data_IF_859829085250
#
_entry.id   IF_859829085250
#
_cell.length_a   1.000
_cell.length_b   1.000
_cell.length_c   1.000
_cell.angle_alpha   90.00
_cell.angle_beta   90.00
_cell.angle_gamma   90.00
#
_symmetry.space_group_name_H-M   'P 1'
#
loop_
_entity.id
_entity.type
_entity.pdbx_description
1 polymer ?
#
# COMPACT_ATOMS: atom_id res chain seq x y z
N UNK A 1 10.18 41.48 10.00
CA UNK A 1 8.80 40.90 9.54
C UNK A 1 9.10 40.30 7.99
N UNK A 2 9.68 39.39 7.56
CA UNK A 2 9.41 38.74 6.46
C UNK A 2 8.42 38.79 5.70
N UNK A 3 7.99 40.09 4.89
CA UNK A 3 6.42 39.42 4.34
C UNK A 3 6.39 38.28 3.38
N UNK A 4 5.93 37.33 3.14
CA UNK A 4 4.99 35.96 2.67
C UNK A 4 4.99 36.69 1.51
N UNK A 5 5.75 36.13 0.25
CA UNK A 5 5.52 36.85 -1.10
C UNK A 5 4.35 36.31 -1.85
N UNK A 6 3.76 37.21 -2.62
CA UNK A 6 2.36 36.69 -2.84
C UNK A 6 2.30 35.04 -4.21
N UNK A 7 3.67 34.97 -4.56
CA UNK A 7 3.42 33.43 -5.17
C UNK A 7 3.73 32.24 -4.29
N UNK A 8 4.32 32.77 -3.08
CA UNK A 8 3.73 31.44 -1.69
C UNK A 8 2.82 31.78 -1.79
N UNK A 9 1.49 32.70 -1.41
CA UNK A 9 0.22 32.47 -0.65
C UNK A 9 -0.44 31.86 -1.96
N UNK A 10 -0.21 32.45 -3.06
CA UNK A 10 -1.12 31.51 -4.48
C UNK A 10 -0.52 29.93 -4.56
N UNK A 11 0.93 29.66 -4.23
CA UNK A 11 1.18 28.18 -4.13
C UNK A 11 0.25 27.56 -3.20
N UNK A 12 0.57 28.10 -1.86
CA UNK A 12 -0.64 27.73 -0.75
C UNK A 12 -1.81 27.38 -0.86
N UNK A 13 -2.15 28.37 -1.69
CA UNK A 13 -3.74 28.57 -2.46
C UNK A 13 -4.45 27.60 -3.09
N UNK A 14 -3.25 27.01 -4.27
CA UNK A 14 -3.79 26.05 -5.13
C UNK A 14 -3.57 24.89 -4.09
N UNK A 15 -1.90 24.60 -3.29
CA UNK A 15 -2.01 23.43 -2.21
C UNK A 15 -3.36 23.32 -1.59
N UNK A 16 -4.37 24.35 -1.19
CA UNK A 16 -5.52 24.37 -0.32
C UNK A 16 -6.71 24.11 -1.09
N UNK A 17 -6.69 24.73 -2.31
CA UNK A 17 -7.81 24.40 -3.07
C UNK A 17 -7.43 23.07 -3.41
N UNK A 18 -6.37 22.33 -4.62
CA UNK A 18 -6.34 21.03 -4.47
C UNK A 18 -6.47 19.57 -3.61
N UNK A 19 -6.46 20.01 -2.17
CA UNK A 19 -6.83 19.60 -0.99
C UNK A 19 -8.31 19.66 -0.86
N UNK A 20 -9.29 21.05 -1.10
CA UNK A 20 -10.48 20.59 -0.76
C UNK A 20 -11.08 19.87 -2.26
N UNK A 21 -10.83 20.54 -3.24
CA UNK A 21 -11.24 19.73 -4.19
C UNK A 21 -11.28 18.23 -4.13
N UNK A 22 -10.11 17.78 -3.88
CA UNK A 22 -10.18 16.23 -3.48
C UNK A 22 -10.94 15.72 -3.09
N UNK A 23 -11.97 15.96 -2.05
CA UNK A 23 -12.91 15.47 -1.43
C UNK A 23 -14.52 16.27 -2.08
N UNK A 24 -14.43 17.31 -2.80
CA UNK A 24 -16.35 17.24 -3.48
C UNK A 24 -16.79 15.99 -4.11
N UNK A 25 -16.20 15.05 -4.45
CA UNK A 25 -17.24 13.68 -4.88
C UNK A 25 -17.68 13.35 -3.42
N UNK A 26 -17.60 13.36 -2.37
CA UNK A 26 -17.79 12.85 -1.00
C UNK A 26 -18.81 13.43 -0.24
N UNK A 27 -19.77 12.44 0.27
CA UNK A 27 -20.68 13.09 1.35
C UNK A 27 -20.57 13.97 2.42
N UNK A 28 -21.07 14.91 3.04
CA UNK A 28 -20.87 15.20 4.17
C UNK A 28 -20.56 14.29 5.32
N UNK A 29 -21.02 13.22 5.19
CA UNK A 29 -20.11 12.66 6.91
C UNK A 29 -19.22 11.90 6.53
N UNK A 30 -18.82 11.46 4.95
CA UNK A 30 -17.57 10.68 4.81
C UNK A 30 -16.66 12.10 4.82
N UNK A 31 -17.05 13.03 3.98
CA UNK A 31 -16.07 14.51 4.76
C UNK A 31 -15.81 14.68 5.80
N UNK A 32 -16.38 14.61 6.70
CA UNK A 32 -15.73 14.93 8.47
C UNK A 32 -15.17 13.83 9.10
N UNK A 33 -15.71 12.51 8.79
CA UNK A 33 -14.97 11.38 8.94
C UNK A 33 -13.52 12.06 8.65
N UNK A 34 -13.02 12.29 7.14
CA UNK A 34 -11.52 12.40 6.94
C UNK A 34 -11.06 13.61 7.49
N UNK A 35 -11.77 14.73 7.54
CA UNK A 35 -11.58 15.86 8.41
C UNK A 35 -10.99 15.76 9.77
N UNK A 36 -12.14 15.18 10.34
CA UNK A 36 -11.34 14.94 11.73
C UNK A 36 -10.08 13.78 11.86
N UNK A 37 -10.17 12.83 11.40
CA UNK A 37 -8.84 12.01 10.52
C UNK A 37 -7.72 13.01 10.38
N UNK A 38 -7.49 13.64 9.88
CA UNK A 38 -6.57 14.88 9.35
C UNK A 38 -6.22 15.41 10.81
N UNK A 39 -7.32 16.18 11.54
CA UNK A 39 -6.99 16.28 13.07
C UNK A 39 -6.14 15.87 13.90
N UNK A 40 -6.81 14.57 13.75
CA UNK A 40 -6.12 13.51 14.77
C UNK A 40 -4.21 12.75 14.34
N UNK A 41 -3.88 12.76 12.94
CA UNK A 41 -3.01 12.88 12.55
C UNK A 41 -2.19 14.30 12.37
N UNK A 42 -2.39 15.37 12.20
CA UNK A 42 -1.84 16.26 12.74
C UNK A 42 -1.25 16.57 13.93
N UNK A 43 -2.83 16.54 14.65
CA UNK A 43 -2.09 16.23 16.85
C UNK A 43 -1.00 15.28 16.98
N UNK A 44 -0.97 14.20 16.15
CA UNK A 44 0.04 13.68 16.38
C UNK A 44 1.58 13.54 15.90
N UNK A 45 1.44 14.51 14.80
CA UNK A 45 2.83 15.18 14.09
C UNK A 45 3.47 16.00 15.42
N UNK A 46 2.53 16.79 16.30
CA UNK A 46 2.88 18.24 16.95
C UNK A 46 2.98 17.45 18.31
N UNK A 47 3.05 16.13 18.81
CA UNK A 47 3.05 16.07 19.72
C UNK A 47 4.49 15.11 19.90
N UNK A 48 4.96 15.30 21.18
CA UNK A 48 6.33 15.29 21.88
C UNK A 48 6.29 13.62 21.92
N UNK A 49 5.29 12.84 23.18
CA UNK A 49 5.42 11.95 23.61
C UNK A 49 5.12 10.66 22.53
N UNK A 50 5.70 9.45 22.28
CA UNK A 50 5.60 8.62 21.03
C UNK A 50 3.86 7.79 21.48
N UNK A 51 4.15 7.86 22.76
CA UNK A 51 2.52 7.04 22.86
C UNK A 51 1.50 8.02 22.57
N UNK A 52 1.69 9.10 23.20
CA UNK A 52 0.36 10.13 22.22
C UNK A 52 0.67 9.90 20.46
N UNK A 53 1.48 10.36 19.78
CA UNK A 53 1.33 10.05 18.16
C UNK A 53 1.20 8.80 18.10
N UNK A 54 1.06 7.46 18.97
CA UNK A 54 0.41 6.10 18.69
C UNK A 54 -1.00 5.94 18.88
N UNK A 55 -1.52 6.81 20.26
CA UNK A 55 -3.24 6.56 20.14
C UNK A 55 -3.91 8.14 19.34
N UNK A 56 -3.26 8.89 18.72
CA UNK A 56 -3.80 10.22 17.93
C UNK A 56 -3.96 9.27 16.45
N UNK A 57 -2.55 8.64 16.09
CA UNK A 57 -2.56 7.77 15.19
C UNK A 57 -4.00 7.00 14.67
N UNK A 58 -3.77 5.83 15.69
CA UNK A 58 -5.37 5.00 15.60
C UNK A 58 -6.34 5.48 15.62
N UNK A 59 -6.41 6.64 16.83
CA UNK A 59 -7.88 7.56 16.55
C UNK A 59 -8.16 7.93 14.82
N UNK A 60 -7.39 8.57 14.63
CA UNK A 60 -7.27 9.24 12.97
C UNK A 60 -7.96 7.79 11.73
N UNK A 61 -6.68 6.87 12.23
CA UNK A 61 -7.29 5.59 11.17
C UNK A 61 -8.97 5.04 12.19
N UNK A 62 -8.99 4.80 13.16
CA UNK A 62 -10.38 4.83 13.53
C UNK A 62 -11.85 5.63 12.98
N UNK A 63 -11.29 7.25 13.25
CA UNK A 63 -12.04 7.87 12.43
C UNK A 63 -12.31 7.85 11.38
N UNK A 64 -11.79 6.92 10.24
CA UNK A 64 -12.45 6.70 9.34
C UNK A 64 -13.28 5.50 8.64
N UNK A 65 -13.67 4.77 9.77
CA UNK A 65 -14.37 3.97 10.21
C UNK A 65 -15.42 4.04 10.30
N UNK A 66 -16.80 2.85 9.81
CA UNK A 66 -17.41 3.05 10.68
C UNK A 66 -17.93 2.21 12.00
N UNK A 67 -19.05 3.13 13.20
CA UNK A 67 -18.78 2.54 14.52
C UNK A 67 -18.98 1.23 14.59
N UNK A 68 -17.96 0.42 15.46
CA UNK A 68 -17.92 -1.60 15.39
C UNK A 68 -19.57 -2.20 15.78
N UNK A 69 -19.73 -2.92 15.23
CA UNK A 69 -21.20 -3.78 15.26
C UNK A 69 -20.71 -4.59 16.14
N UNK A 70 -19.03 -5.28 16.00
CA UNK A 70 -18.91 -6.82 16.68
C UNK A 70 -17.63 -6.11 17.58
N UNK A 71 -16.91 -6.77 17.94
CA UNK A 71 -15.83 -6.68 18.63
C UNK A 71 -15.10 -6.03 18.22
N UNK A 72 -14.86 -4.32 19.10
CA UNK A 72 -13.98 -3.28 18.21
C UNK A 72 -12.74 -3.84 17.52
N UNK A 73 -11.85 -4.64 18.16
CA UNK A 73 -10.50 -5.18 17.53
C UNK A 73 -10.37 -5.82 16.22
N UNK A 74 -12.14 -6.59 15.91
CA UNK A 74 -11.89 -7.64 15.42
C UNK A 74 -12.56 -6.75 13.87
N UNK A 75 -13.48 -5.87 14.58
CA UNK A 75 -14.04 -4.74 13.15
C UNK A 75 -12.58 -3.98 12.73
N UNK A 76 -11.95 -3.29 13.40
CA UNK A 76 -10.83 -2.46 12.73
C UNK A 76 -10.15 -3.50 11.54
N UNK A 77 -9.69 -4.46 12.23
CA UNK A 77 -8.38 -5.20 11.85
C UNK A 77 -9.26 -5.97 10.30
N UNK A 78 -10.57 -6.51 10.68
CA UNK A 78 -11.44 -6.68 9.38
C UNK A 78 -11.21 -5.63 8.36
N UNK A 79 -11.83 -4.38 8.97
CA UNK A 79 -11.92 -3.04 7.68
C UNK A 79 -10.63 -2.79 7.46
N UNK A 80 -9.89 -2.64 7.98
CA UNK A 80 -8.61 -2.29 7.40
C UNK A 80 -7.69 -3.46 6.73
N UNK A 81 -7.90 -4.41 7.13
CA UNK A 81 -6.69 -5.49 5.85
C UNK A 81 -7.20 -5.30 4.47
N UNK A 82 -8.12 -5.80 4.17
CA UNK A 82 -8.83 -5.80 3.21
C UNK A 82 -7.53 -4.42 2.00
N UNK A 83 -7.78 -3.11 2.65
CA UNK A 83 -7.33 -1.69 2.42
C UNK A 83 -5.67 -1.69 1.85
N UNK A 84 -5.20 -2.47 3.18
CA UNK A 84 -3.58 -2.37 3.49
C UNK A 84 -2.89 -3.89 2.61
N UNK A 85 -3.88 -4.49 1.95
CA UNK A 85 -3.45 -5.88 0.98
C UNK A 85 -3.43 -5.48 -0.23
N UNK A 86 -4.62 -4.50 -0.65
CA UNK A 86 -4.71 -4.59 -2.07
C UNK A 86 -3.93 -4.14 -2.97
N UNK A 87 -3.09 -3.34 -2.95
CA UNK A 87 -1.70 -3.21 -3.55
C UNK A 87 0.00 -3.58 -3.22
N UNK A 88 -0.59 -4.78 -2.32
CA UNK A 88 0.93 -5.14 -1.91
C UNK A 88 1.75 -5.79 -3.02
N UNK A 89 1.20 -6.29 -3.80
CA UNK A 89 2.10 -7.06 -4.99
C UNK A 89 2.93 -5.79 -5.96
N UNK A 90 1.90 -5.02 -6.41
CA UNK A 90 2.25 -3.90 -6.99
C UNK A 90 3.33 -3.11 -6.44
N UNK A 91 3.14 -2.94 -4.90
CA UNK A 91 4.31 -2.58 -4.06
C UNK A 91 5.80 -3.49 -3.90
N UNK A 92 5.34 -4.72 -4.05
CA UNK A 92 7.10 -5.41 -4.01
C UNK A 92 7.12 -5.28 -5.93
N UNK A 93 6.92 -5.02 -6.55
CA UNK A 93 7.45 -4.96 -8.17
C UNK A 93 8.08 -3.55 -8.14
N UNK A 94 7.09 -2.75 -7.58
CA UNK A 94 7.64 -1.02 -7.60
C UNK A 94 9.32 -0.83 -7.03
N UNK A 95 9.10 -1.40 -5.48
CA UNK A 95 9.96 -1.07 -5.20
C UNK A 95 11.21 -2.11 -5.83
N UNK A 96 11.58 -3.12 -6.20
CA UNK A 96 12.06 -3.71 -6.90
C UNK A 96 12.56 -2.73 -7.99
N UNK A 97 11.69 -2.20 -8.92
CA UNK A 97 12.25 -1.50 -9.76
C UNK A 97 12.73 -0.10 -9.76
N UNK A 98 12.35 0.18 -8.81
CA UNK A 98 12.99 1.52 -8.08
C UNK A 98 14.37 1.02 -7.78
N UNK A 99 14.56 0.09 -7.05
CA UNK A 99 15.91 -0.21 -6.29
C UNK A 99 16.77 -0.55 -7.86
N UNK A 100 16.36 -1.25 -8.85
CA UNK A 100 17.02 -1.48 -10.39
C UNK A 100 17.20 0.28 -10.73
N UNK A 101 16.40 0.82 -10.89
CA UNK A 101 16.70 2.41 -11.40
C UNK A 101 17.59 3.01 -10.97
N UNK A 102 17.61 2.87 -9.50
CA UNK A 102 18.66 3.66 -8.70
C UNK A 102 20.00 2.66 -8.94
N UNK A 103 20.17 1.86 -9.06
CA UNK A 103 21.37 1.46 -9.04
C UNK A 103 22.26 0.82 -10.55
N UNK A 104 21.24 0.86 -11.32
CA UNK A 104 21.50 -0.25 -12.29
C UNK A 104 20.47 0.22 -13.65
N UNK A 105 20.46 1.73 -13.79
CA UNK A 105 19.23 2.29 -14.84
C UNK A 105 19.69 1.96 -16.54
N UNK A 106 20.93 1.76 -16.56
CA UNK A 106 21.26 1.63 -17.99
C UNK A 106 20.90 -0.17 -18.19
N UNK A 107 21.25 -0.72 -17.53
CA UNK A 107 21.17 -2.26 -17.05
C UNK A 107 19.83 -2.53 -17.95
N UNK A 108 18.98 -1.91 -16.63
CA UNK A 108 17.80 -2.35 -16.45
C UNK A 108 16.84 -1.73 -17.72
N UNK A 109 17.54 -0.42 -18.40
CA UNK A 109 16.57 0.16 -19.33
C UNK A 109 17.01 -1.11 -20.96
N UNK A 110 18.06 -1.51 -21.10
CA UNK A 110 18.81 -2.96 -21.83
C UNK A 110 17.53 -4.02 -21.64
N UNK A 111 17.62 -4.60 -20.53
CA UNK A 111 16.61 -5.60 -20.02
C UNK A 111 15.15 -5.43 -20.75
N UNK A 112 14.55 -3.92 -19.84
CA UNK A 112 13.08 -3.65 -20.71
C UNK A 112 13.01 -3.28 -22.03
N UNK A 113 14.37 -3.39 -22.79
CA UNK A 113 13.62 -2.82 -24.25
C UNK A 113 13.63 -3.62 -24.92
N UNK A 114 14.02 -4.95 -24.64
CA UNK A 114 13.80 -6.46 -25.12
C UNK A 114 12.27 -7.10 -24.99
N UNK A 115 11.54 -7.04 -23.84
CA UNK A 115 10.53 -6.96 -23.72
C UNK A 115 9.11 -6.09 -24.49
N UNK A 116 8.09 -6.48 -24.68
CA UNK A 116 7.03 -6.07 -25.66
C UNK A 116 6.45 -4.57 -25.14
N UNK A 117 6.74 -3.97 -26.39
CA UNK A 117 7.02 -2.53 -26.52
C UNK A 117 5.24 -1.97 -25.70
N UNK A 118 4.27 -2.36 -26.07
CA UNK A 118 3.31 -2.06 -25.77
C UNK A 118 3.10 -2.16 -23.66
N UNK A 119 3.46 -3.00 -22.88
CA UNK A 119 3.95 -2.80 -21.81
C UNK A 119 4.31 -1.71 -21.20
N UNK A 120 3.79 -1.00 -19.97
CA UNK A 120 4.19 0.04 -19.15
C UNK A 120 5.46 -0.87 -18.82
N UNK A 121 7.02 -0.20 -17.86
CA UNK A 121 7.85 -0.08 -17.33
C UNK A 121 7.31 -1.16 -15.99
N UNK A 122 6.71 -0.82 -15.50
CA UNK A 122 5.90 -1.59 -14.19
C UNK A 122 5.27 -3.16 -14.83
N UNK A 123 5.01 -3.44 -15.82
CA UNK A 123 4.83 -4.29 -16.22
C UNK A 123 5.83 -5.42 -16.93
N UNK A 124 6.34 -4.48 -17.46
CA UNK A 124 7.96 -5.62 -17.94
C UNK A 124 8.33 -5.62 -16.81
N UNK A 125 8.89 -4.94 -15.60
CA UNK A 125 9.59 -5.49 -14.72
C UNK A 125 8.60 -7.04 -13.80
N UNK A 126 7.00 -6.13 -13.48
CA UNK A 126 6.46 -7.62 -13.28
C UNK A 126 6.30 -9.06 -14.35
N UNK A 127 6.32 -8.40 -15.18
CA UNK A 127 6.66 -9.63 -16.35
C UNK A 127 8.14 -10.65 -16.04
N UNK A 128 9.14 -9.85 -15.79
CA UNK A 128 10.80 -10.00 -15.77
C UNK A 128 10.55 -11.06 -14.51
N UNK A 129 9.61 -11.11 -13.59
CA UNK A 129 9.82 -11.83 -12.41
C UNK A 129 8.81 -12.99 -12.17
N UNK A 130 7.79 -12.58 -12.88
CA UNK A 130 6.46 -13.37 -12.61
C UNK A 130 6.38 -14.89 -13.56
N UNK A 131 6.88 -14.44 -14.89
CA UNK A 131 6.69 -14.90 -15.92
C UNK A 131 8.20 -15.86 -15.84
N UNK A 132 8.00 -17.11 -15.25
CA UNK A 132 9.49 -17.75 -15.03
C UNK A 132 10.07 -18.67 -15.90
N UNK A 133 9.70 -19.52 -17.04
CA UNK A 133 10.07 -19.98 -17.97
C UNK A 133 10.58 -19.12 -19.51
N UNK A 134 9.88 -18.56 -19.65
CA UNK A 134 10.12 -17.46 -20.97
C UNK A 134 11.03 -16.47 -20.81
N UNK A 135 11.39 -15.51 -19.29
CA UNK A 135 12.25 -14.44 -19.15
C UNK A 135 13.17 -15.34 -18.60
N UNK A 136 13.78 -16.54 -18.48
CA UNK A 136 14.34 -16.80 -17.66
C UNK A 136 15.94 -16.29 -18.12
N UNK A 137 16.27 -16.27 -19.52
CA UNK A 137 17.67 -15.67 -20.29
C UNK A 137 17.76 -14.22 -19.74
N UNK A 138 16.56 -13.47 -19.74
CA UNK A 138 16.16 -12.00 -19.70
C UNK A 138 17.01 -11.68 -18.20
N UNK A 139 16.03 -12.51 -17.28
CA UNK A 139 17.36 -12.50 -16.13
C UNK A 139 18.20 -12.69 -15.50
N UNK A 140 18.91 -13.98 -16.20
CA UNK A 140 20.50 -14.08 -16.54
C UNK A 140 21.08 -12.92 -16.64
N UNK A 141 20.95 -12.62 -17.97
CA UNK A 141 21.54 -11.37 -18.52
C UNK A 141 21.66 -10.20 -17.74
N UNK A 142 20.46 -10.01 -16.68
CA UNK A 142 20.19 -8.85 -16.03
C UNK A 142 21.32 -9.27 -14.97
N UNK A 143 21.60 -10.44 -14.16
CA UNK A 143 22.80 -11.00 -13.47
C UNK A 143 23.95 -11.01 -13.61
N UNK A 144 24.01 -11.07 -15.04
CA UNK A 144 26.11 -10.64 -15.61
C UNK A 144 25.50 -9.16 -15.43
N UNK A 145 24.80 -8.01 -15.70
CA UNK A 145 25.10 -6.87 -15.96
C UNK A 145 24.85 -6.13 -14.85
N UNK A 146 24.57 -6.61 -13.78
CA UNK A 146 24.71 -6.28 -12.58
C UNK A 146 26.02 -6.60 -11.96
N UNK A 147 26.74 -7.45 -12.47
CA UNK A 147 27.74 -8.17 -11.58
C UNK A 147 27.81 -8.59 -10.41
N UNK A 148 28.31 -8.67 -9.55
CA UNK A 148 28.65 -9.25 -8.10
C UNK A 148 27.80 -8.80 -7.17
N UNK A 149 26.10 -8.53 -6.95
CA UNK A 149 25.06 -8.06 -6.06
C UNK A 149 24.40 -9.06 -6.02
N UNK A 150 24.67 -9.87 -4.46
CA UNK A 150 24.24 -11.21 -3.77
C UNK A 150 22.88 -10.76 -3.08
N UNK A 151 22.36 -9.62 -2.68
CA UNK A 151 21.30 -9.41 -2.41
C UNK A 151 20.09 -8.85 -3.07
N UNK A 152 20.74 -8.28 -4.18
CA UNK A 152 19.58 -7.99 -5.31
C UNK A 152 19.41 -9.31 -6.11
N UNK A 153 20.40 -10.01 -7.02
CA UNK A 153 19.98 -11.06 -7.10
C UNK A 153 19.05 -11.95 -6.00
N UNK A 154 19.35 -12.03 -5.08
CA UNK A 154 18.79 -12.88 -3.85
C UNK A 154 17.21 -12.40 -3.92
N UNK A 155 16.53 -10.99 -4.36
CA UNK A 155 16.20 -10.11 -4.04
C UNK A 155 15.05 -10.63 -5.73
N UNK A 156 15.45 -10.17 -6.87
CA UNK A 156 14.92 -10.73 -7.73
C UNK A 156 14.22 -12.42 -7.74
N UNK A 157 15.19 -13.32 -7.50
CA UNK A 157 15.54 -15.15 -7.29
C UNK A 157 14.02 -14.79 -6.57
N UNK A 158 13.48 -14.44 -5.19
CA UNK A 158 12.64 -14.15 -4.28
C UNK A 158 11.02 -14.08 -4.78
N UNK A 159 11.42 -12.58 -5.44
CA UNK A 159 10.43 -12.18 -5.76
C UNK A 159 9.63 -13.44 -7.33
N UNK A 160 10.68 -13.70 -7.85
CA UNK A 160 10.43 -14.91 -8.98
C UNK A 160 9.69 -16.05 -8.39
N UNK A 161 10.02 -16.35 -7.11
CA UNK A 161 9.19 -17.73 -6.64
C UNK A 161 8.08 -17.44 -6.09
N UNK A 162 7.93 -16.34 -5.07
CA UNK A 162 6.88 -16.39 -4.81
C UNK A 162 5.87 -15.39 -5.86
N UNK A 163 5.89 -15.38 -6.98
CA UNK A 163 4.87 -14.96 -8.15
C UNK A 163 5.06 -14.94 -9.40
N UNK A 164 5.13 -16.29 -9.47
CA UNK A 164 5.43 -17.23 -10.99
C UNK A 164 4.27 -17.97 -11.02
N UNK A 165 3.38 -18.14 -10.19
CA UNK A 165 2.25 -18.67 -10.24
C UNK A 165 0.85 -18.26 -9.35
N UNK A 166 -0.24 -18.85 -9.81
CA UNK A 166 -1.57 -18.27 -9.03
C UNK A 166 -1.40 -18.61 -7.75
N UNK A 167 -0.65 -19.69 -7.25
CA UNK A 167 -0.94 -20.32 -5.80
C UNK A 167 0.05 -19.81 -5.22
N UNK A 168 1.18 -19.04 -5.24
CA UNK A 168 2.75 -18.72 -4.84
C UNK A 168 1.98 -17.41 -4.94
N UNK A 169 1.64 -16.55 -5.68
CA UNK A 169 0.73 -15.20 -5.27
C UNK A 169 0.22 -15.89 -4.30
N UNK A 170 -1.40 -16.55 -4.39
CA UNK A 170 -2.15 -16.19 -2.87
C UNK A 170 -1.35 -16.76 -1.75
N UNK A 171 -0.53 -18.11 -1.83
CA UNK A 171 0.26 -17.96 -0.73
C UNK A 171 0.70 -16.54 0.05
N UNK A 172 1.74 -15.65 -1.35
CA UNK A 172 2.11 -14.35 -0.37
C UNK A 172 1.10 -13.54 0.10
N UNK A 173 0.26 -13.54 -0.66
CA UNK A 173 -0.77 -12.27 0.07
C UNK A 173 -1.46 -12.96 1.56
N UNK A 174 -1.73 -14.22 1.48
CA UNK A 174 -2.22 -15.06 2.68
C UNK A 174 -1.39 -14.96 4.15
N UNK A 175 0.34 -14.30 3.15
CA UNK A 175 0.90 -14.37 4.10
C UNK A 175 1.45 -13.01 4.71
N UNK A 176 0.81 -12.07 3.61
CA UNK A 176 0.49 -10.60 3.93
C UNK A 176 -0.58 -10.36 5.10
N UNK A 177 -1.70 -10.77 4.91
CA UNK A 177 -2.89 -10.91 5.25
C UNK A 177 -2.64 -11.21 6.61
N UNK A 178 -2.05 -12.59 7.34
CA UNK A 178 -1.76 -12.53 8.34
C UNK A 178 -0.95 -11.43 9.28
N UNK A 179 0.30 -11.09 8.83
CA UNK A 179 1.13 -10.17 8.61
C UNK A 179 0.66 -8.70 9.11
N UNK A 180 -0.42 -8.19 8.94
CA UNK A 180 -0.90 -6.88 9.07
C UNK A 180 -1.94 -7.26 10.20
N UNK A 181 -2.25 -8.19 10.05
CA UNK A 181 -3.72 -8.64 11.17
C UNK A 181 -2.77 -8.84 12.50
N UNK A 182 -1.79 -9.60 12.69
CA UNK A 182 -0.88 -9.78 13.56
C UNK A 182 -0.23 -7.82 14.03
N UNK A 183 0.17 -7.05 13.45
CA UNK A 183 0.25 -6.05 13.50
C UNK A 183 -0.39 -5.35 13.71
N UNK A 184 -1.66 -5.23 12.97
CA UNK A 184 -2.77 -4.45 13.82
C UNK A 184 -2.97 -4.51 15.39
N UNK A 185 -3.24 -5.67 15.66
CA UNK A 185 -3.35 -6.04 16.60
C UNK A 185 -2.26 -6.14 17.81
N UNK A 186 -1.10 -6.13 17.64
CA UNK A 186 0.64 -5.40 18.48
C UNK A 186 0.07 -3.91 18.54
N UNK A 187 -0.27 -3.28 17.35
CA UNK A 187 -0.46 -1.67 18.21
C UNK A 187 -1.81 -1.43 18.74
N UNK A 188 -2.73 -1.78 18.60
CA UNK A 188 -3.88 -1.76 19.86
C UNK A 188 -3.76 -2.38 20.72
N UNK A 189 -3.23 -3.52 20.75
CA UNK A 189 -2.27 -4.14 22.24
C UNK A 189 -1.70 -2.73 23.17
N UNK A 190 -0.75 -2.53 22.42
CA UNK A 190 0.26 -1.33 22.56
C UNK A 190 -1.16 0.33 23.07
N UNK A 191 -1.43 0.40 22.12
CA UNK A 191 -2.52 1.43 22.34
C UNK A 191 -3.01 1.14 23.83
N UNK A 192 -3.64 0.04 24.22
CA UNK A 192 -4.05 -0.13 25.26
C UNK A 192 -3.76 -0.24 27.06
N UNK A 193 -2.22 -0.98 26.59
CA UNK A 193 -1.16 -0.47 27.26
C UNK A 193 -1.14 0.74 27.56
N UNK A 194 -0.84 2.15 27.16
CA UNK A 194 -0.84 3.38 27.05
C UNK A 194 -1.70 3.92 27.86
N UNK A 195 -3.02 3.44 27.36
CA UNK A 195 -4.34 4.26 28.00
C UNK A 195 -4.21 3.64 29.43
N UNK A 196 -3.92 2.19 29.63
CA UNK A 196 -4.78 1.72 30.97
C UNK A 196 -3.24 1.34 32.16
N UNK A 197 -1.82 1.78 31.76
CA UNK A 197 -1.03 1.59 32.40
C UNK A 197 -0.01 2.85 32.57
N UNK A 198 0.49 3.86 31.68
CA UNK A 198 1.23 4.63 31.43
C UNK A 198 2.75 3.49 31.49
N UNK A 199 2.31 2.50 31.24
CA UNK A 199 3.88 1.55 31.28
C UNK A 199 4.51 2.12 29.59
N UNK A 200 5.85 2.42 29.62
CA UNK A 200 7.13 2.95 28.72
C UNK A 200 6.89 1.25 27.66
N UNK A 201 7.01 1.36 26.76
CA UNK A 201 6.85 0.10 25.45
C UNK A 201 8.05 0.44 25.29
N UNK A 202 9.06 -0.02 25.21
CA UNK A 202 9.98 0.31 24.17
C UNK A 202 10.83 0.26 23.04
N UNK A 203 9.58 -0.67 22.36
CA UNK A 203 9.26 -0.27 20.75
C UNK A 203 8.01 0.55 20.17
N UNK A 204 7.26 1.58 20.69
CA UNK A 204 6.26 2.63 20.37
C UNK A 204 6.63 3.32 19.22
N UNK A 205 8.08 3.74 19.20
CA UNK A 205 8.47 4.34 18.17
C UNK A 205 8.17 3.64 16.51
N UNK A 206 8.85 2.02 17.05
CA UNK A 206 8.51 1.39 15.28
C UNK A 206 7.23 1.16 15.15
N UNK A 207 6.03 1.21 16.07
CA UNK A 207 4.94 1.32 15.75
C UNK A 207 4.16 2.51 15.49
N UNK A 208 4.47 3.61 15.49
CA UNK A 208 4.13 4.59 15.19
C UNK A 208 4.36 5.11 13.86
N UNK A 209 5.91 4.73 13.57
CA UNK A 209 6.38 4.99 12.03
C UNK A 209 5.27 3.81 11.51
N UNK A 210 5.18 2.79 11.52
CA UNK A 210 4.12 1.66 10.87
C UNK A 210 3.00 2.40 10.81
N UNK A 211 2.87 2.98 11.72
CA UNK A 211 0.91 3.18 11.60
C UNK A 211 0.84 4.48 10.90
N UNK A 212 1.65 5.17 10.40
CA UNK A 212 1.91 6.34 9.68
C UNK A 212 2.00 5.83 8.41
N UNK A 213 2.85 4.82 8.20
CA UNK A 213 2.60 4.11 6.34
C UNK A 213 1.55 3.61 6.55
N UNK A 214 0.72 2.78 7.74
CA UNK A 214 -0.70 2.55 7.38
C UNK A 214 -1.58 3.40 6.85
N UNK A 215 -1.79 4.81 7.94
CA UNK A 215 -2.65 6.03 7.51
C UNK A 215 -2.31 6.48 6.51
N UNK A 216 -1.43 6.62 5.70
CA UNK A 216 -0.84 7.10 4.45
C UNK A 216 -1.40 6.33 3.03
N UNK A 217 -1.24 4.76 3.32
CA UNK A 217 -1.38 4.04 2.45
C UNK A 217 -2.81 4.12 2.34
N UNK A 218 -4.03 4.05 3.59
CA UNK A 218 -5.46 3.93 3.21
C UNK A 218 -5.59 5.88 2.65
N UNK A 219 -5.20 6.69 3.25
CA UNK A 219 -5.93 8.16 3.06
C UNK A 219 -5.17 7.90 1.15
N UNK A 220 -4.49 7.63 0.57
CA UNK A 220 -3.77 7.43 -0.75
C UNK A 220 -4.55 6.67 -1.50
N UNK A 221 -4.99 5.58 -0.90
CA UNK A 221 -6.44 4.64 -1.15
C UNK A 221 -7.67 4.97 -1.74
N UNK A 222 -8.05 5.86 -1.00
CA UNK A 222 -9.45 6.54 -1.00
C UNK A 222 -9.13 7.79 -1.87
N UNK A 223 -8.28 8.27 -1.90
CA UNK A 223 -8.05 9.17 -3.01
C UNK A 223 -7.94 8.45 -4.32
N UNK A 224 -7.33 7.51 -4.86
CA UNK A 224 -7.26 7.05 -6.04
C UNK A 224 -9.04 6.31 -6.43
N UNK A 225 -9.59 5.91 -5.56
CA UNK A 225 -10.34 5.69 -5.90
C UNK A 225 -11.62 6.47 -6.08
N UNK A 226 -11.70 7.50 -5.49
CA UNK A 226 -12.87 9.10 -5.61
C UNK A 226 -12.61 9.37 -6.51
N UNK A 227 -11.05 9.66 -6.95
CA UNK A 227 -10.62 10.60 -8.72
C UNK A 227 -10.46 9.80 -9.54
N UNK A 228 -10.70 8.45 -9.65
CA UNK A 228 -10.89 7.62 -10.59
C UNK A 228 -12.66 7.31 -10.95
N UNK A 229 -13.40 7.49 -9.92
CA UNK A 229 -15.06 6.99 -10.06
C UNK A 229 -15.63 8.29 -9.41
N UNK A 230 -15.89 9.01 -10.67
CA UNK A 230 -17.28 10.17 -9.84
C UNK A 230 -18.41 9.78 -9.79
N UNK A 231 -19.15 8.72 -9.78
CA UNK A 231 -19.93 8.01 -8.66
C UNK A 231 -19.54 7.69 -7.14
N UNK A 232 -18.54 7.68 -6.54
CA UNK A 232 -18.28 6.97 -5.43
C UNK A 232 -18.43 8.18 -5.11
N UNK A 233 -19.62 8.49 -3.70
CA UNK A 233 -19.96 9.81 -2.83
C UNK A 233 -19.54 9.32 -1.51
N UNK A 234 -18.81 8.08 -1.11
CA UNK A 234 -18.71 8.14 0.43
C UNK A 234 -17.71 6.61 0.87
N UNK A 235 -17.41 7.01 2.01
CA UNK A 235 -15.97 5.94 2.51
C UNK A 235 -16.49 4.69 2.61
N UNK A 236 -18.02 4.12 3.18
CA UNK A 236 -18.40 3.55 2.94
C UNK A 236 -18.66 2.31 1.46
N UNK A 237 -18.57 3.54 0.95
CA UNK A 237 -18.66 2.44 -0.64
C UNK A 237 -17.10 2.31 -0.96
N UNK A 238 -16.75 3.27 -0.63
CA UNK A 238 -14.90 2.91 -1.01
C UNK A 238 -14.51 1.52 -0.37
N UNK A 239 -14.79 1.44 0.88
CA UNK A 239 -14.40 0.47 1.79
C UNK A 239 -15.17 -1.02 1.31
N UNK A 240 -16.37 -0.76 0.45
CA UNK A 240 -16.74 -1.74 0.61
C UNK A 240 -16.65 -2.44 -0.72
N UNK A 241 -16.25 -2.01 -1.53
CA UNK A 241 -15.67 -1.94 -3.17
C UNK A 241 -14.56 -2.93 -3.49
N UNK A 242 -13.65 -2.33 -2.32
CA UNK A 242 -12.01 -2.44 -2.24
C UNK A 242 -12.05 -4.06 -1.41
N UNK A 243 -13.11 -3.91 -0.47
CA UNK A 243 -13.21 -5.39 0.09
C UNK A 243 -13.60 -6.48 -0.78
N UNK A 244 -15.11 -5.98 -1.66
CA UNK A 244 -15.03 -6.61 -2.92
C UNK A 244 -14.17 -7.06 -3.79
N UNK A 245 -13.82 -6.27 -4.63
CA UNK A 245 -12.43 -6.58 -5.37
C UNK A 245 -11.77 -7.50 -4.63
N UNK A 246 -10.85 -7.05 -3.38
CA UNK A 246 -9.97 -8.35 -3.01
C UNK A 246 -10.45 -9.57 -2.96
N UNK A 247 -11.97 -9.90 -2.06
CA UNK A 247 -12.17 -11.05 -2.39
C UNK A 247 -12.03 -11.83 -3.30
N UNK A 248 -12.66 -10.89 -4.67
CA UNK A 248 -12.48 -11.58 -5.66
C UNK A 248 -11.61 -11.76 -6.58
N UNK A 249 -10.09 -10.97 -6.38
CA UNK A 249 -8.68 -11.07 -6.29
C UNK A 249 -8.41 -12.77 -5.57
N UNK A 250 -8.74 -12.78 -4.07
CA UNK A 250 -8.35 -14.06 -3.60
C UNK A 250 -8.92 -14.74 -4.58
N UNK A 251 -10.41 -15.22 -4.47
CA UNK A 251 -10.87 -16.45 -4.89
C UNK A 251 -10.65 -16.75 -6.57
N UNK A 252 -10.51 -15.66 -7.53
CA UNK A 252 -9.32 -16.17 -8.81
C UNK A 252 -8.32 -16.38 -8.35
N UNK A 253 -7.10 -16.03 -7.80
CA UNK A 253 -6.15 -16.83 -6.96
C UNK A 253 -6.50 -18.51 -6.68
N UNK A 254 -7.74 -18.61 -6.57
CA UNK A 254 -7.33 -20.23 -5.87
C UNK A 254 -8.20 -20.81 -6.95
N UNK A 255 -9.16 -20.65 -7.67
CA UNK A 255 -9.70 -20.92 -8.84
C UNK A 255 -8.36 -21.25 -9.75
N UNK A 256 -8.01 -20.48 -9.92
CA UNK A 256 -6.33 -20.44 -11.41
C UNK A 256 -5.27 -20.78 -10.30
N UNK A 257 -5.25 -21.78 -9.06
CA UNK A 257 -4.02 -22.50 -8.22
C UNK A 257 -3.44 -23.34 -9.41
N UNK A 258 -3.51 -23.89 -10.04
CA UNK A 258 -2.63 -25.06 -11.17
C UNK A 258 -2.08 -23.72 -11.91
N UNK A 259 -2.38 -22.28 -12.27
CA UNK A 259 -1.93 -21.77 -13.56
C UNK A 259 -0.49 -21.02 -13.26
N UNK A 260 0.65 -21.13 -14.16
CA UNK A 260 1.30 -20.24 -13.93
C UNK A 260 1.08 -18.83 -14.76
N UNK A 261 2.12 -18.38 -14.33
CA UNK A 261 2.23 -16.80 -15.03
C UNK A 261 3.04 -16.84 -16.13
N UNK A 262 2.24 -16.20 -17.25
CA UNK A 262 2.29 -16.22 -18.97
C UNK A 262 2.44 -15.15 -18.97
N UNK A 263 2.51 -14.41 -20.16
CA UNK A 263 1.55 -13.40 -21.43
C UNK A 263 0.78 -13.32 -21.67
N UNK A 264 -0.14 -13.84 -21.43
CA UNK A 264 -1.52 -13.66 -21.15
C UNK A 264 -2.46 -13.91 -19.91
N UNK A 265 -1.78 -13.98 -18.81
CA UNK A 265 -2.73 -14.22 -17.20
C UNK A 265 -1.87 -13.06 -16.28
N UNK A 266 -0.34 -12.83 -16.44
CA UNK A 266 0.67 -12.46 -15.26
C UNK A 266 -0.32 -11.07 -15.04
N UNK A 267 -0.85 -10.09 -16.05
CA UNK A 267 -1.55 -8.83 -15.49
C UNK A 267 -2.62 -9.00 -14.87
N UNK A 268 -3.41 -9.89 -14.70
CA UNK A 268 -4.77 -10.54 -14.17
C UNK A 268 -4.47 -11.00 -12.84
N UNK A 269 -3.12 -11.52 -12.46
CA UNK A 269 -2.63 -12.23 -11.82
C UNK A 269 -2.01 -11.37 -10.17
N UNK A 270 -1.45 -10.47 -10.93
CA UNK A 270 -0.33 -9.15 -10.14
C UNK A 270 -0.94 -7.96 -10.24
N UNK A 271 -1.94 -7.15 -11.04
CA UNK A 271 -2.63 -6.29 -11.06
C UNK A 271 -3.93 -6.15 -10.49
N UNK A 272 -4.40 -5.86 -9.61
CA UNK A 272 -5.92 -5.93 -8.87
C UNK A 272 -6.14 -4.77 -9.85
N UNK A 273 -7.03 -5.22 -10.80
CA UNK A 273 -8.00 -3.88 -11.47
C UNK A 273 -8.92 -3.68 -10.61
#
# INVERSE_FOLDING_TARGET
MAKIRDSDITELSTIIENRTTFFEPLDAASTYCIFNSFDFHSSSIQTKSSENQLMNLWTAMESLLPPPQEQRILHFINSLEPLLSRKYIQKLINDLMNTLRLNYPKELNIILSKMPPEYTDIEKCAALISIKDENENLRDELYELMGRNPLLRNRIYTLMKKLHSADNIYITMELHKNRIRWHLQRIYRARNLITHKGEDIDYVNQLVENLHFYYHTIIDLIQEITSQNNNIDSLETVFNLVRLEHEAYIRLLKDSKEEKCNNKNFKLFLFCS
#
